data_IF_703822711861
#
_entry.id   IF_703822711861
#
_cell.length_a   1.000
_cell.length_b   1.000
_cell.length_c   1.000
_cell.angle_alpha   90.00
_cell.angle_beta   90.00
_cell.angle_gamma   90.00
#
_symmetry.space_group_name_H-M   'P 1'
#
loop_
_entity.id
_entity.type
_entity.pdbx_description
1 polymer ?
#
# COMPACT_ATOMS: atom_id res chain seq x y z
N UNK A 1 -4.51 25.51 -18.00
CA UNK A 1 -3.02 25.22 -17.62
C UNK A 1 -2.80 23.86 -17.30
N UNK A 2 -2.11 22.82 -18.26
CA UNK A 2 -2.00 21.56 -17.87
C UNK A 2 -1.65 21.45 -16.45
N UNK A 3 -2.60 20.24 -15.80
CA UNK A 3 -2.04 19.84 -14.72
C UNK A 3 -0.70 18.99 -14.47
N UNK A 4 0.78 19.18 -14.44
CA UNK A 4 1.76 18.89 -14.57
C UNK A 4 2.19 18.22 -12.84
N UNK A 5 1.72 16.74 -13.10
CA UNK A 5 2.29 15.63 -11.89
C UNK A 5 3.17 15.81 -11.10
N UNK A 6 4.40 15.86 -12.31
CA UNK A 6 5.73 15.91 -11.79
C UNK A 6 6.17 17.30 -11.84
N UNK A 7 5.89 18.17 -10.61
CA UNK A 7 6.64 19.45 -10.70
C UNK A 7 6.61 19.41 -9.19
N UNK A 8 8.00 20.72 -8.68
CA UNK A 8 8.07 21.04 -7.59
C UNK A 8 8.88 19.72 -6.68
N UNK A 9 8.19 20.00 -5.31
CA UNK A 9 8.73 18.55 -4.67
C UNK A 9 8.09 17.22 -5.26
N UNK A 10 7.09 16.35 -6.48
CA UNK A 10 7.35 15.98 -6.63
C UNK A 10 7.98 15.78 -8.17
N UNK A 11 8.81 16.08 -8.16
CA UNK A 11 9.36 15.72 -9.85
C UNK A 11 10.14 14.37 -9.11
N UNK A 12 10.32 13.84 -8.37
CA UNK A 12 10.83 12.55 -8.31
C UNK A 12 10.32 12.12 -6.81
N UNK A 13 8.78 11.91 -6.91
CA UNK A 13 7.78 11.37 -6.46
C UNK A 13 7.86 10.26 -5.66
N UNK A 14 8.26 9.19 -7.08
CA UNK A 14 8.06 7.61 -7.06
C UNK A 14 9.54 7.14 -6.37
N UNK A 15 10.45 7.94 -6.73
CA UNK A 15 12.18 7.39 -5.97
C UNK A 15 11.94 6.96 -4.54
N UNK A 16 11.02 6.81 -3.34
CA UNK A 16 11.47 6.01 -2.45
C UNK A 16 10.61 4.57 -2.57
N UNK A 17 9.92 4.47 -3.89
CA UNK A 17 9.69 3.06 -3.90
C UNK A 17 10.61 2.13 -5.16
N UNK A 18 11.60 3.01 -5.19
CA UNK A 18 12.39 2.63 -6.34
C UNK A 18 13.80 2.08 -5.71
N UNK A 19 14.25 2.32 -4.78
CA UNK A 19 15.74 1.86 -3.79
C UNK A 19 15.53 0.66 -3.60
N UNK A 20 16.20 0.10 -2.93
CA UNK A 20 16.74 -0.84 -2.36
C UNK A 20 15.86 -1.23 -0.59
N UNK A 21 15.48 -0.57 -0.47
CA UNK A 21 14.85 -0.23 0.63
C UNK A 21 12.86 0.47 -0.11
N UNK A 22 12.78 0.34 -0.94
CA UNK A 22 11.48 -0.05 -1.21
C UNK A 22 10.16 -0.61 -0.89
N UNK A 23 10.72 -1.46 -0.45
CA UNK A 23 9.46 -2.67 0.15
C UNK A 23 9.38 -2.13 1.85
N UNK A 24 10.06 -1.34 2.29
CA UNK A 24 10.16 -0.84 3.91
C UNK A 24 9.13 0.72 3.26
N UNK A 25 9.49 1.24 2.66
CA UNK A 25 8.78 2.20 2.76
C UNK A 25 7.46 2.26 1.81
N UNK A 26 7.03 1.39 1.18
CA UNK A 26 5.76 1.15 0.91
C UNK A 26 5.00 0.41 1.86
N UNK A 27 5.47 -0.36 2.66
CA UNK A 27 5.18 -0.95 4.25
C UNK A 27 4.98 0.49 5.02
N UNK A 28 5.80 1.27 4.84
CA UNK A 28 5.32 2.76 6.02
C UNK A 28 4.69 3.72 5.69
N UNK A 29 4.26 3.59 4.12
CA UNK A 29 3.32 4.49 3.62
C UNK A 29 2.22 3.50 3.64
N UNK A 30 1.47 2.46 3.87
CA UNK A 30 0.41 1.23 3.58
C UNK A 30 0.08 2.03 5.24
N UNK A 31 1.03 1.61 6.57
CA UNK A 31 0.87 1.76 8.01
C UNK A 31 0.10 3.75 8.11
N UNK A 32 1.04 4.05 7.66
CA UNK A 32 0.58 5.51 7.65
C UNK A 32 -1.01 5.74 6.96
N UNK A 33 -1.23 5.28 5.57
CA UNK A 33 -2.83 5.73 5.10
C UNK A 33 -3.87 5.23 6.10
N UNK A 34 -3.27 3.65 6.87
CA UNK A 34 -4.02 2.71 7.15
C UNK A 34 -4.63 3.66 8.68
N UNK A 35 -3.18 3.85 9.45
CA UNK A 35 -3.43 4.83 10.73
C UNK A 35 -4.65 6.02 10.58
N UNK A 36 -4.64 6.88 9.21
CA UNK A 36 -4.92 8.29 9.12
C UNK A 36 -6.17 8.17 8.80
N UNK A 37 -6.31 7.25 7.87
CA UNK A 37 -7.29 7.16 6.63
C UNK A 37 -8.13 5.55 6.62
N UNK A 38 -7.61 5.03 7.39
CA UNK A 38 -8.18 3.40 7.71
C UNK A 38 -9.64 3.09 8.15
N UNK A 39 -9.97 1.76 8.56
CA UNK A 39 -11.08 1.75 8.94
C UNK A 39 -11.12 2.01 10.13
N UNK A 40 -10.05 1.69 11.11
CA UNK A 40 -9.34 2.15 12.31
C UNK A 40 -8.81 3.20 12.57
N UNK A 41 -8.83 3.90 11.53
CA UNK A 41 -8.11 5.57 11.73
C UNK A 41 -8.59 6.04 13.26
N UNK A 42 -7.19 6.74 14.03
CA UNK A 42 -7.36 6.97 14.93
C UNK A 42 -7.27 8.63 14.84
N UNK A 43 -8.20 9.44 15.08
CA UNK A 43 -8.47 11.00 14.50
C UNK A 43 -8.08 11.88 15.77
N UNK A 44 -8.05 11.21 17.04
CA UNK A 44 -7.44 11.62 18.19
C UNK A 44 -6.01 12.07 18.30
N UNK A 45 -5.53 11.34 17.86
CA UNK A 45 -3.36 11.54 17.64
C UNK A 45 -2.75 12.27 16.80
N UNK A 46 -2.82 13.82 16.56
CA UNK A 46 -2.07 13.97 15.52
C UNK A 46 -0.83 13.70 14.97
N UNK A 47 -0.40 13.08 13.98
CA UNK A 47 0.55 12.37 12.99
C UNK A 47 2.07 13.16 13.24
N UNK A 48 2.81 13.00 14.48
CA UNK A 48 3.54 13.37 15.02
C UNK A 48 5.21 13.22 14.06
N UNK A 49 6.11 13.84 14.46
CA UNK A 49 7.31 12.93 13.96
C UNK A 49 7.68 11.95 14.57
N UNK A 50 7.66 11.96 15.84
CA UNK A 50 7.75 10.54 16.34
C UNK A 50 6.53 9.48 16.12
N UNK A 51 5.71 9.88 15.64
CA UNK A 51 5.03 8.49 16.00
C UNK A 51 5.33 8.48 14.64
N UNK A 52 5.83 9.03 13.41
CA UNK A 52 6.00 8.44 12.00
C UNK A 52 7.19 7.57 12.15
N UNK A 53 8.23 8.09 13.31
CA UNK A 53 8.91 6.88 13.62
C UNK A 53 8.92 6.02 14.02
N UNK A 54 8.33 6.21 14.65
CA UNK A 54 7.68 4.94 15.24
C UNK A 54 6.89 3.55 15.08
N UNK A 55 6.19 4.32 13.65
CA UNK A 55 5.92 3.53 13.12
C UNK A 55 6.89 2.90 11.93
N UNK A 56 7.76 3.82 11.54
CA UNK A 56 9.00 3.04 10.64
C UNK A 56 9.87 2.02 11.29
N UNK A 57 9.60 1.93 13.24
CA UNK A 57 10.09 0.64 13.68
C UNK A 57 9.26 -0.12 13.50
N UNK A 58 8.38 -0.47 13.71
CA UNK A 58 6.81 -1.55 13.97
C UNK A 58 7.34 -2.34 12.12
N UNK A 59 7.33 -1.93 11.41
CA UNK A 59 7.70 -2.32 9.84
C UNK A 59 8.88 -3.06 10.33
N UNK A 60 10.23 -2.11 10.54
CA UNK A 60 11.39 -3.09 11.05
C UNK A 60 11.42 -4.32 11.40
N UNK A 61 10.35 -4.39 12.71
CA UNK A 61 10.40 -5.93 13.43
C UNK A 61 10.24 -6.69 12.64
N UNK A 62 9.69 -6.50 11.17
CA UNK A 62 9.55 -8.08 10.26
C UNK A 62 10.87 -7.94 9.84
N UNK A 63 11.06 -9.00 10.09
CA UNK A 63 12.78 -9.44 9.69
C UNK A 63 12.94 -9.38 8.22
N UNK A 64 11.92 -9.64 7.28
CA UNK A 64 11.84 -9.00 5.67
C UNK A 64 12.19 -7.86 5.09
N UNK A 65 11.53 -7.25 6.11
CA UNK A 65 11.37 -5.56 6.09
C UNK A 65 12.92 -5.41 6.56
N UNK A 66 13.21 -5.59 7.20
CA UNK A 66 14.48 -5.52 8.19
C UNK A 66 15.76 -5.81 6.73
N UNK A 67 15.61 -7.05 6.73
CA UNK A 67 16.69 -7.68 5.50
C UNK A 67 16.51 -6.46 3.96
N UNK A 68 15.63 -6.18 3.78
CA UNK A 68 15.05 -5.32 2.55
C UNK A 68 15.99 -3.76 2.79
N UNK A 69 16.79 -3.17 4.16
CA UNK A 69 17.23 -1.97 4.24
C UNK A 69 18.41 -2.51 5.35
N UNK A 70 18.82 -3.24 5.69
CA UNK A 70 19.97 -3.72 6.39
C UNK A 70 20.48 -5.01 5.76
N UNK A 71 21.91 -5.31 5.44
CA UNK A 71 22.72 -6.27 5.17
C UNK A 71 22.43 -7.70 6.17
N UNK A 72 21.72 -9.20 5.64
CA UNK A 72 21.48 -10.07 6.31
C UNK A 72 22.81 -10.23 7.30
N UNK A 73 22.31 -10.33 8.29
CA UNK A 73 23.26 -11.03 9.52
C UNK A 73 24.04 -9.92 10.49
N UNK A 74 24.05 -8.70 9.61
CA UNK A 74 24.23 -7.27 9.97
C UNK A 74 23.71 -7.38 11.72
N UNK A 75 24.43 -6.70 13.07
CA UNK A 75 24.07 -6.15 14.06
C UNK A 75 23.66 -4.83 13.85
N UNK A 76 22.57 -4.16 13.74
CA UNK A 76 22.24 -3.00 13.69
C UNK A 76 21.95 -2.47 15.30
N UNK A 77 22.17 -1.18 15.37
CA UNK A 77 21.99 -0.82 16.83
C UNK A 77 20.65 -0.11 16.72
N UNK A 78 19.84 -0.11 17.92
CA UNK A 78 18.87 0.85 18.27
C UNK A 78 19.26 2.22 17.07
N UNK A 79 20.66 2.85 17.40
CA UNK A 79 20.72 4.53 16.98
C UNK A 79 20.77 4.06 15.30
N UNK A 80 20.83 3.42 15.03
CA UNK A 80 20.87 2.70 13.48
C UNK A 80 19.81 2.69 12.87
N UNK A 81 18.73 1.87 13.14
CA UNK A 81 17.77 2.15 13.24
C UNK A 81 16.83 3.36 13.39
N UNK A 82 17.08 3.59 14.39
CA UNK A 82 16.88 5.36 14.73
C UNK A 82 17.13 6.49 13.52
N UNK A 83 18.24 6.08 12.78
CA UNK A 83 19.18 6.95 12.08
C UNK A 83 18.18 6.91 10.34
N UNK A 84 18.21 5.57 10.35
CA UNK A 84 17.26 5.25 8.96
C UNK A 84 16.16 6.17 9.03
N UNK A 85 15.44 5.33 10.42
CA UNK A 85 13.88 6.22 10.42
C UNK A 85 13.65 7.40 10.11
N UNK A 86 14.79 8.17 10.71
CA UNK A 86 14.67 9.92 10.41
C UNK A 86 14.77 10.42 9.21
N UNK A 87 16.29 9.26 8.53
CA UNK A 87 16.28 9.81 6.64
C UNK A 87 14.75 9.64 6.03
N UNK A 88 14.43 8.09 6.59
CA UNK A 88 12.98 7.53 5.05
C UNK A 88 11.84 9.35 5.75
N UNK A 89 11.58 9.37 7.16
CA UNK A 89 10.76 10.29 7.31
C UNK A 89 11.07 11.66 5.80
N UNK A 90 12.46 12.01 6.16
CA UNK A 90 12.85 13.03 5.64
C UNK A 90 12.54 12.97 4.25
N UNK A 91 13.19 12.24 3.55
CA UNK A 91 13.20 11.13 1.93
C UNK A 91 11.75 11.15 1.94
N UNK A 92 10.47 10.97 2.64
CA UNK A 92 9.38 10.85 2.24
C UNK A 92 9.06 12.84 2.01
N UNK A 93 9.17 13.39 2.80
CA UNK A 93 8.89 14.97 2.64
C UNK A 93 9.50 15.50 1.45
N UNK A 94 10.97 14.98 1.51
CA UNK A 94 11.46 15.43 0.23
C UNK A 94 10.96 15.20 -1.16
N UNK A 95 10.58 14.02 -1.53
CA UNK A 95 9.37 13.63 -2.30
C UNK A 95 8.08 13.92 -2.54
N UNK A 96 7.46 14.80 -1.83
CA UNK A 96 6.21 15.06 -1.98
C UNK A 96 5.24 14.39 -1.11
N UNK A 97 5.45 13.24 -0.48
CA UNK A 97 4.71 11.91 0.20
C UNK A 97 3.94 12.65 1.68
N UNK A 98 4.79 13.51 2.34
CA UNK A 98 4.50 13.84 3.44
C UNK A 98 4.83 15.25 3.52
N UNK A 99 4.03 16.33 4.30
CA UNK A 99 4.40 17.63 4.66
C UNK A 99 4.49 18.08 5.67
N UNK A 100 5.08 19.07 6.59
CA UNK A 100 4.57 20.01 7.76
C UNK A 100 3.54 20.41 7.79
N UNK A 101 2.71 20.11 8.85
CA UNK A 101 1.29 20.80 9.16
C UNK A 101 1.61 21.43 10.24
N UNK A 102 1.08 22.59 10.84
CA UNK A 102 0.93 23.48 12.08
C UNK A 102 -0.52 23.00 12.03
N UNK A 103 -1.00 22.56 13.28
CA UNK A 103 -2.42 22.30 13.92
C UNK A 103 -2.56 23.55 14.47
N UNK A 104 -3.99 24.10 13.95
CA UNK A 104 -4.31 25.78 14.05
C UNK A 104 -4.54 25.72 15.85
N UNK A 105 -4.96 24.58 16.36
CA UNK A 105 -4.91 25.34 17.81
C UNK A 105 -3.50 24.83 18.72
N UNK A 106 -3.47 23.80 18.63
CA UNK A 106 -2.40 22.95 19.64
C UNK A 106 -0.77 24.29 19.33
N UNK A 107 -0.37 24.37 18.09
CA UNK A 107 0.36 24.92 17.52
C UNK A 107 1.92 24.26 17.04
N UNK A 108 1.40 22.46 17.53
CA UNK A 108 2.43 21.79 17.58
C UNK A 108 2.98 21.40 16.03
N UNK A 109 3.91 21.46 15.84
CA UNK A 109 4.68 20.46 14.54
C UNK A 109 3.96 19.09 14.13
N UNK A 110 3.12 18.65 13.02
CA UNK A 110 3.14 17.66 12.87
C UNK A 110 3.29 17.57 11.59
N UNK A 111 2.78 16.48 11.10
CA UNK A 111 2.95 15.96 9.53
C UNK A 111 1.51 15.06 8.88
N UNK A 112 1.78 15.83 7.93
CA UNK A 112 0.03 15.70 7.01
C UNK A 112 0.68 14.85 5.75
N UNK A 113 -0.09 13.76 5.11
CA UNK A 113 -0.07 13.36 3.76
C UNK A 113 -0.41 13.93 2.67
N UNK A 114 0.77 14.29 1.58
CA UNK A 114 0.06 15.34 0.43
C UNK A 114 -1.08 14.33 -0.08
N UNK A 115 -2.09 15.26 -0.62
CA UNK A 115 -2.91 14.66 -1.46
C UNK A 115 -2.99 13.42 -2.34
N UNK A 116 -1.48 13.61 -2.78
CA UNK A 116 -0.73 12.63 -4.06
C UNK A 116 -0.46 11.84 -2.94
N UNK A 117 0.58 11.97 -2.26
CA UNK A 117 0.70 10.82 -0.84
C UNK A 117 -0.06 10.19 -0.29
N UNK A 118 -1.54 10.34 -0.23
CA UNK A 118 -2.72 9.33 0.29
C UNK A 118 -3.33 8.73 -1.00
N UNK A 119 -3.46 9.19 -1.57
CA UNK A 119 -4.42 8.86 -3.23
C UNK A 119 -3.08 7.26 -3.59
N UNK A 120 -1.71 7.39 -3.60
CA UNK A 120 -1.02 6.23 -4.19
C UNK A 120 -1.04 5.17 -2.29
N UNK A 121 -0.78 5.92 -1.52
CA UNK A 121 -0.80 4.99 -0.11
C UNK A 121 -2.17 4.09 0.08
N UNK A 122 -3.10 4.29 -0.85
CA UNK A 122 -4.56 4.27 -0.75
C UNK A 122 -4.51 2.85 -1.74
N UNK A 123 -4.07 3.01 -2.71
CA UNK A 123 -4.08 1.75 -3.89
C UNK A 123 -2.97 0.75 -3.02
N UNK A 124 -1.74 1.08 -2.53
CA UNK A 124 -1.15 0.06 -2.03
C UNK A 124 -1.15 -0.41 -0.78
N UNK A 125 -2.31 0.31 -0.26
CA UNK A 125 -3.04 -0.21 1.11
C UNK A 125 -3.89 -1.39 0.21
N UNK A 126 -4.73 -0.76 -0.70
CA UNK A 126 -5.81 -1.93 -1.15
C UNK A 126 -5.15 -3.07 -2.02
N UNK A 127 -4.17 -2.80 -2.47
CA UNK A 127 -3.22 -3.80 -3.39
C UNK A 127 -3.21 -5.42 -2.39
N UNK A 128 -2.95 -5.13 -0.72
CA UNK A 128 -2.63 -6.08 0.12
C UNK A 128 -3.57 -5.95 0.62
N UNK A 129 -4.71 -5.58 1.55
CA UNK A 129 -5.63 -6.12 2.58
C UNK A 129 -6.61 -6.10 2.04
N UNK A 130 -7.34 -5.88 1.03
CA UNK A 130 -9.34 -5.72 1.33
C UNK A 130 -9.94 -6.38 -0.16
N UNK A 131 -9.16 -7.00 -1.19
CA UNK A 131 -9.72 -7.48 -2.11
C UNK A 131 -11.00 -8.37 -1.71
N UNK A 132 -11.13 -9.47 -0.83
CA UNK A 132 -11.69 -10.09 -0.14
C UNK A 132 -12.99 -9.38 0.82
N UNK A 133 -12.31 -8.45 1.54
CA UNK A 133 -13.49 -7.51 2.47
C UNK A 133 -14.10 -6.75 1.75
N UNK A 134 -13.08 -6.17 0.13
CA UNK A 134 -14.46 -4.67 -0.29
C UNK A 134 -15.30 -6.23 -1.11
N UNK A 135 -14.61 -6.98 -1.94
CA UNK A 135 -15.72 -7.61 -2.13
C UNK A 135 -17.04 -8.27 -1.73
N UNK A 136 -16.79 -8.64 -0.34
CA UNK A 136 -17.96 -9.26 0.58
C UNK A 136 -18.58 -7.93 0.70
N UNK A 137 -18.32 -6.62 1.17
CA UNK A 137 -18.61 -5.53 1.39
C UNK A 137 -20.05 -5.33 -0.03
N UNK A 138 -19.11 -5.41 -1.21
CA UNK A 138 -19.46 -4.87 -2.29
C UNK A 138 -20.83 -5.93 -2.60
N UNK A 139 -20.85 -7.32 -2.24
CA UNK A 139 -22.01 -8.03 -2.43
C UNK A 139 -23.03 -8.03 -1.71
N UNK A 140 -22.69 -7.67 -0.28
CA UNK A 140 -23.87 -6.98 0.03
C UNK A 140 -24.22 -6.05 0.06
N UNK A 141 -23.84 -4.86 -0.34
CA UNK A 141 -24.68 -3.36 -0.87
C UNK A 141 -25.29 -3.75 -2.10
N UNK A 142 -24.80 -4.75 -2.98
CA UNK A 142 -25.64 -4.43 -4.54
C UNK A 142 -26.39 -5.46 -3.95
N UNK A 143 -26.93 -6.31 -3.21
CA UNK A 143 -27.83 -7.46 -2.76
C UNK A 143 -29.37 -6.06 -1.87
N UNK A 144 -28.48 -5.34 -1.12
CA UNK A 144 -28.99 -4.13 -0.45
C UNK A 144 -29.78 -3.17 -1.43
N UNK A 145 -29.49 -2.95 -2.71
CA UNK A 145 -29.52 -1.64 -3.13
C UNK A 145 -30.53 -2.63 -4.57
N UNK A 146 -30.55 -4.04 -4.43
CA UNK A 146 -31.50 -4.74 -5.39
C UNK A 146 -32.64 -4.93 -4.75
N UNK A 147 -32.67 -5.12 -3.13
CA UNK A 147 -33.97 -5.56 -2.55
C UNK A 147 -34.27 -3.84 -2.23
N UNK A 148 -33.91 -2.98 -2.58
CA UNK A 148 -34.82 -1.97 -2.38
C UNK A 148 -35.49 -1.50 -3.74
N UNK A 149 -34.96 -1.68 -4.69
CA UNK A 149 -35.36 -1.90 -6.16
C UNK A 149 -36.45 -2.56 -5.98
N UNK A 150 -36.88 -3.80 -5.53
CA UNK A 150 -38.17 -4.35 -5.65
C UNK A 150 -39.05 -4.24 -5.02
N UNK A 151 -38.87 -3.18 -3.54
CA UNK A 151 -39.33 -2.83 -3.03
C UNK A 151 -40.37 -1.40 -3.56
N UNK A 152 -39.32 -0.40 -3.70
CA UNK A 152 -39.88 0.63 -3.92
C UNK A 152 -39.88 0.71 -5.78
N UNK A 153 -39.31 0.26 -6.27
CA UNK A 153 -39.10 0.20 -7.81
C UNK A 153 -38.51 1.61 -8.17
N UNK A 154 -37.73 2.47 -7.49
CA UNK A 154 -36.61 3.03 -7.84
C UNK A 154 -35.33 2.69 -8.53
N UNK A 155 -35.00 3.55 -9.85
CA UNK A 155 -34.39 2.99 -10.72
C UNK A 155 -32.82 3.16 -10.44
N UNK A 156 -32.95 4.67 -9.42
CA UNK A 156 -31.40 4.86 -8.54
C UNK A 156 -30.39 3.59 -8.04
N UNK A 157 -31.98 3.00 -7.16
CA UNK A 157 -31.31 1.96 -6.72
C UNK A 157 -31.37 0.02 -7.44
N UNK A 158 -31.84 0.45 -8.56
CA UNK A 158 -31.02 -0.76 -9.61
C UNK A 158 -29.73 -0.24 -10.55
N UNK A 159 -29.69 0.93 -10.32
CA UNK A 159 -28.34 1.52 -10.70
C UNK A 159 -27.50 1.11 -10.18
N UNK A 160 -27.39 1.56 -8.55
CA UNK A 160 -26.47 1.49 -7.42
C UNK A 160 -26.13 -0.18 -7.31
N UNK A 161 -27.01 -0.53 -7.22
CA UNK A 161 -27.24 -2.68 -7.42
C UNK A 161 -26.05 -3.00 -8.27
N UNK A 162 -26.33 -2.23 -9.52
CA UNK A 162 -25.67 -2.47 -11.02
C UNK A 162 -24.25 -2.61 -10.79
N UNK A 163 -23.53 -1.39 -10.08
CA UNK A 163 -22.64 -0.36 -10.14
C UNK A 163 -21.50 -1.52 -9.08
N UNK A 164 -21.82 -1.93 -7.90
CA UNK A 164 -21.58 -2.79 -6.92
C UNK A 164 -21.38 -4.10 -7.31
N UNK A 165 -22.43 -4.91 -7.89
CA UNK A 165 -21.91 -6.25 -8.71
C UNK A 165 -20.95 -5.68 -9.69
N UNK A 166 -21.26 -5.14 -10.59
CA UNK A 166 -19.94 -5.22 -11.83
C UNK A 166 -18.70 -4.83 -11.17
N UNK A 167 -18.10 -3.91 -9.77
CA UNK A 167 -17.16 -4.08 -9.37
C UNK A 167 -16.29 -5.20 -8.48
N UNK A 168 -17.84 -6.08 -7.93
CA UNK A 168 -17.40 -7.74 -7.66
C UNK A 168 -16.66 -8.30 -8.95
N UNK A 169 -17.94 -8.32 -10.13
CA UNK A 169 -17.15 -8.79 -11.05
C UNK A 169 -16.06 -9.08 -11.28
N UNK A 170 -15.60 -7.57 -11.61
CA UNK A 170 -14.17 -6.99 -12.17
C UNK A 170 -12.87 -7.64 -11.13
N UNK A 171 -13.17 -7.62 -9.99
CA UNK A 171 -12.21 -7.74 -8.81
C UNK A 171 -11.81 -9.21 -8.82
N UNK A 172 -13.21 -10.15 -9.63
CA UNK A 172 -12.47 -11.61 -9.46
C UNK A 172 -12.18 -11.49 -10.67
N UNK A 173 -12.62 -11.19 -12.33
CA UNK A 173 -11.62 -10.86 -12.97
C UNK A 173 -10.29 -10.70 -13.07
N UNK A 174 -9.81 -9.96 -12.45
CA UNK A 174 -8.56 -9.48 -11.64
C UNK A 174 -7.66 -10.59 -11.48
N UNK A 175 -8.28 -10.79 -10.21
CA UNK A 175 -8.12 -12.29 -9.25
C UNK A 175 -7.84 -13.77 -10.13
N UNK A 176 -8.38 -13.94 -11.25
CA UNK A 176 -8.65 -15.22 -12.20
C UNK A 176 -6.72 -14.99 -13.19
N UNK A 177 -6.77 -13.47 -13.51
CA UNK A 177 -6.22 -13.07 -14.49
C UNK A 177 -4.59 -13.06 -13.67
N UNK A 178 -4.45 -12.65 -12.67
CA UNK A 178 -3.33 -12.80 -11.12
C UNK A 178 -2.91 -14.37 -11.19
N UNK A 179 -4.03 -14.92 -10.88
CA UNK A 179 -3.83 -16.66 -10.58
C UNK A 179 -3.37 -17.34 -11.65
N UNK A 180 -3.73 -16.85 -13.10
CA UNK A 180 -3.53 -17.67 -14.03
C UNK A 180 -1.37 -17.18 -14.53
N UNK A 181 -1.21 -15.98 -14.45
CA UNK A 181 0.08 -15.29 -14.70
C UNK A 181 0.79 -16.24 -13.35
N UNK A 182 0.37 -16.18 -12.40
CA UNK A 182 0.89 -17.09 -10.96
C UNK A 182 1.32 -17.98 -11.56
N UNK A 183 0.51 -18.95 -11.87
CA UNK A 183 0.60 -20.24 -12.56
C UNK A 183 1.55 -20.75 -13.49
N UNK A 184 1.39 -19.84 -14.65
CA UNK A 184 2.14 -19.42 -15.38
C UNK A 184 4.29 -19.45 -14.89
N UNK A 185 3.70 -18.50 -14.38
CA UNK A 185 5.33 -17.92 -13.54
C UNK A 185 5.92 -19.00 -12.80
N UNK A 186 5.49 -20.14 -12.24
CA UNK A 186 5.58 -20.91 -11.17
C UNK A 186 5.69 -22.26 -12.01
N UNK A 187 4.92 -22.71 -13.23
CA UNK A 187 5.61 -23.65 -14.51
C UNK A 187 6.47 -23.36 -15.00
N UNK A 188 7.17 -22.34 -15.25
CA UNK A 188 8.17 -21.59 -16.14
C UNK A 188 9.70 -21.90 -14.91
N UNK A 189 9.44 -21.34 -14.29
CA UNK A 189 10.42 -21.77 -12.88
C UNK A 189 10.69 -23.40 -12.64
N UNK A 190 9.49 -24.32 -12.22
CA UNK A 190 9.76 -25.25 -12.26
C UNK A 190 10.47 -26.29 -13.38
N UNK A 191 9.87 -25.52 -14.76
CA UNK A 191 10.71 -26.50 -15.58
C UNK A 191 11.97 -26.19 -16.37
N UNK A 192 12.54 -24.66 -15.57
CA UNK A 192 13.87 -23.92 -15.63
C UNK A 192 14.57 -25.01 -14.55
N UNK A 193 14.27 -24.87 -13.58
CA UNK A 193 14.90 -26.04 -12.27
C UNK A 193 15.04 -27.13 -12.40
N UNK A 194 13.96 -28.21 -13.99
CA UNK A 194 14.36 -29.42 -14.14
C UNK A 194 15.16 -29.84 -15.00
N UNK A 195 14.85 -29.05 -15.97
CA UNK A 195 16.39 -28.55 -17.50
C UNK A 195 17.56 -28.15 -16.39
N UNK A 196 17.59 -27.41 -15.80
CA UNK A 196 18.75 -27.54 -14.82
C UNK A 196 19.37 -28.44 -13.98
N UNK A 197 18.50 -29.42 -13.66
CA UNK A 197 18.83 -30.44 -12.84
C UNK A 197 19.35 -32.01 -13.80
N UNK A 198 18.58 -32.11 -15.11
CA UNK A 198 19.01 -32.90 -16.02
C UNK A 198 20.05 -32.36 -16.55
N UNK A 199 20.83 -31.52 -16.97
CA UNK A 199 22.03 -31.00 -17.61
C UNK A 199 23.07 -31.42 -16.27
N UNK A 200 22.50 -31.02 -15.02
CA UNK A 200 23.71 -31.62 -14.11
C UNK A 200 24.00 -33.51 -13.85
N UNK A 201 22.84 -33.55 -14.42
CA UNK A 201 23.06 -35.29 -14.05
C UNK A 201 23.78 -35.55 -15.26
N UNK A 202 23.57 -35.45 -16.76
CA UNK A 202 24.24 -35.53 -17.95
C UNK A 202 26.05 -35.26 -17.47
N UNK A 203 26.63 -34.14 -16.48
CA UNK A 203 27.85 -34.08 -16.24
C UNK A 203 28.47 -34.85 -15.23
N UNK A 204 28.06 -35.76 -14.50
CA UNK A 204 28.30 -36.73 -13.71
C UNK A 204 28.88 -38.47 -14.70
#
# INVERSE_FOLDING_TARGET
MANVFFAGKREQFFRPLTHGDRECCAAVLRSLYDRVHGPNADYSEALTRELVVNMVFQVLVEPAMRAAVFEPGQRVSAEEERTYAGELVRKLKEHGWLEDYKDPIDLKPTLKMTRAGKEVAEVLSNLDNSRARTRQRNMRSAKKALAAFVASHDVDELLDGYDFATRVVQDLQDDIEYFRALIQSLTREALEQKVAWSEFNEFI
#
